data_IF_354791237112
#
_entry.id   IF_354791237112
#
_cell.length_a   1.000
_cell.length_b   1.000
_cell.length_c   1.000
_cell.angle_alpha   90.00
_cell.angle_beta   90.00
_cell.angle_gamma   90.00
#
_symmetry.space_group_name_H-M   'P 1'
#
loop_
_entity.id
_entity.type
_entity.pdbx_description
1 polymer ?
#
# COMPACT_ATOMS: atom_id res chain seq x y z
N UNK A 1 59.27 -12.82 24.47
CA UNK A 1 60.11 -11.55 23.55
C UNK A 1 60.64 -12.02 22.18
N UNK A 2 60.98 -13.44 21.95
CA UNK A 2 61.44 -13.87 20.56
C UNK A 2 59.91 -14.36 19.51
N UNK A 3 59.03 -15.21 20.13
CA UNK A 3 57.81 -15.17 19.60
C UNK A 3 57.13 -13.57 19.25
N UNK A 4 57.07 -12.56 19.99
CA UNK A 4 57.00 -11.42 19.26
C UNK A 4 57.70 -10.56 17.81
N UNK A 5 58.61 -11.02 18.42
CA UNK A 5 60.21 -10.19 17.23
C UNK A 5 59.39 -11.35 16.17
N UNK A 6 58.87 -12.90 16.29
CA UNK A 6 58.90 -13.56 15.05
C UNK A 6 57.47 -12.63 14.22
N UNK A 7 56.40 -12.57 15.35
CA UNK A 7 54.98 -12.28 14.78
C UNK A 7 55.40 -10.74 14.40
N UNK A 8 55.93 -9.67 14.94
CA UNK A 8 56.50 -8.11 14.44
C UNK A 8 57.15 -9.00 12.82
N UNK A 9 58.05 -9.67 12.39
CA UNK A 9 58.58 -10.01 11.14
C UNK A 9 57.56 -10.67 10.12
N UNK A 10 56.92 -11.24 10.90
CA UNK A 10 55.83 -11.87 9.80
C UNK A 10 54.71 -11.23 9.63
N UNK A 11 54.44 -10.04 10.84
CA UNK A 11 53.31 -9.31 9.83
C UNK A 11 53.96 -7.89 9.03
N UNK A 12 55.16 -7.84 9.06
CA UNK A 12 56.30 -6.86 8.36
C UNK A 12 56.53 -7.51 6.75
N UNK A 13 56.68 -9.44 6.78
CA UNK A 13 56.37 -9.44 5.66
C UNK A 13 55.02 -10.00 4.86
N UNK A 14 54.06 -9.95 5.57
CA UNK A 14 52.21 -10.28 5.15
C UNK A 14 52.53 -8.56 4.26
N UNK A 15 52.62 -7.42 5.27
CA UNK A 15 52.46 -6.14 4.98
C UNK A 15 53.63 -5.76 3.01
N UNK A 16 54.40 -6.03 3.40
CA UNK A 16 54.98 -5.95 2.36
C UNK A 16 54.94 -6.76 1.43
N UNK A 17 54.12 -8.71 1.46
CA UNK A 17 54.04 -9.00 0.49
C UNK A 17 52.17 -8.21 -0.37
N UNK A 18 51.57 -7.99 0.71
CA UNK A 18 50.13 -6.60 0.30
C UNK A 18 50.55 -6.00 -0.44
N UNK A 19 51.50 -4.78 -0.50
CA UNK A 19 52.12 -4.16 -1.34
C UNK A 19 53.12 -4.65 -2.69
N UNK A 20 53.44 -5.95 -2.89
CA UNK A 20 53.62 -6.22 -3.88
C UNK A 20 53.30 -7.81 -4.70
N UNK A 21 51.83 -7.50 -4.80
CA UNK A 21 51.41 -8.77 -5.39
C UNK A 21 51.19 -8.46 -6.78
N UNK A 22 52.53 -8.49 -7.41
CA UNK A 22 52.62 -9.07 -8.88
C UNK A 22 53.70 -10.08 -9.07
N UNK A 23 53.08 -11.22 -8.41
CA UNK A 23 53.58 -12.43 -8.42
C UNK A 23 53.20 -13.77 -8.26
N UNK A 24 52.31 -14.40 -9.05
CA UNK A 24 52.19 -15.89 -9.18
C UNK A 24 51.89 -16.84 -8.34
N UNK A 25 52.01 -16.41 -6.59
CA UNK A 25 51.19 -17.64 -6.06
C UNK A 25 50.00 -16.95 -4.97
N UNK A 26 48.67 -16.94 -5.59
CA UNK A 26 47.47 -16.31 -4.94
C UNK A 26 46.88 -17.28 -5.02
N UNK A 27 46.48 -17.46 -3.80
CA UNK A 27 45.48 -18.99 -3.38
C UNK A 27 44.10 -18.82 -4.13
N UNK A 28 43.89 -20.03 -4.57
CA UNK A 28 42.70 -19.67 -6.00
C UNK A 28 41.43 -18.87 -5.42
N UNK A 29 40.73 -18.63 -3.55
CA UNK A 29 39.64 -18.10 -3.40
C UNK A 29 40.67 -16.44 -3.29
N UNK A 30 41.62 -16.16 -2.99
CA UNK A 30 41.78 -15.08 -2.82
C UNK A 30 42.05 -14.38 -4.00
N UNK A 31 42.46 -15.45 -4.96
CA UNK A 31 42.22 -14.39 -6.18
C UNK A 31 40.98 -14.30 -7.06
N UNK A 32 40.16 -15.01 -6.72
CA UNK A 32 38.50 -15.00 -7.10
C UNK A 32 38.05 -14.03 -6.96
N UNK A 33 37.76 -13.61 -5.00
CA UNK A 33 37.55 -12.83 -4.44
C UNK A 33 38.05 -11.24 -4.64
N UNK A 34 39.36 -10.99 -5.44
CA UNK A 34 39.83 -10.07 -5.64
C UNK A 34 39.16 -9.68 -7.24
N UNK A 35 39.33 -10.75 -7.85
CA UNK A 35 38.67 -10.43 -9.16
C UNK A 35 36.89 -10.30 -9.36
N UNK A 36 36.10 -10.80 -8.05
CA UNK A 36 34.83 -10.34 -8.11
C UNK A 36 35.00 -8.71 -7.41
N UNK A 37 35.58 -8.81 -6.12
CA UNK A 37 35.83 -7.39 -6.21
C UNK A 37 36.14 -6.25 -7.21
N UNK A 38 36.93 -5.97 -8.14
CA UNK A 38 37.03 -5.63 -9.11
C UNK A 38 35.75 -5.56 -10.05
N UNK A 39 35.22 -6.77 -10.52
CA UNK A 39 33.72 -6.51 -11.32
C UNK A 39 32.59 -6.17 -10.65
N UNK A 40 32.93 -5.75 -8.98
CA UNK A 40 31.35 -5.50 -8.10
C UNK A 40 32.40 -3.92 -8.38
N UNK A 41 33.45 -3.39 -8.02
CA UNK A 41 33.96 -1.69 -8.24
C UNK A 41 33.51 -1.73 -9.64
N UNK A 42 33.67 -2.13 -10.88
CA UNK A 42 33.35 -1.44 -12.17
C UNK A 42 32.09 -1.82 -12.01
N UNK A 43 31.13 -2.45 -11.49
CA UNK A 43 29.39 -2.67 -11.61
C UNK A 43 29.17 -1.06 -10.90
N UNK A 44 29.45 -0.63 -10.15
CA UNK A 44 29.01 0.11 -8.70
C UNK A 44 29.83 1.25 -9.58
N UNK A 45 30.15 1.34 -10.89
CA UNK A 45 30.91 2.72 -11.53
C UNK A 45 30.19 2.70 -12.72
N UNK A 46 29.56 1.69 -13.05
CA UNK A 46 28.67 1.87 -14.20
C UNK A 46 27.43 1.97 -13.54
N UNK A 47 26.90 1.61 -12.19
CA UNK A 47 25.46 1.91 -12.22
C UNK A 47 25.73 3.21 -11.57
N UNK A 48 27.14 3.85 -10.79
CA UNK A 48 27.14 5.34 -10.83
C UNK A 48 27.53 6.12 -11.64
N UNK A 49 27.30 5.28 -12.96
CA UNK A 49 27.14 6.58 -14.03
C UNK A 49 25.79 6.30 -14.80
N UNK A 50 25.27 5.43 -14.68
CA UNK A 50 23.96 5.07 -15.10
C UNK A 50 23.19 5.82 -14.81
N UNK A 51 23.23 6.17 -13.16
CA UNK A 51 21.85 6.81 -12.31
C UNK A 51 22.66 8.21 -12.26
N UNK A 52 23.90 8.73 -12.46
CA UNK A 52 24.19 10.05 -13.05
C UNK A 52 23.64 10.49 -14.58
N UNK A 53 23.59 9.46 -15.57
CA UNK A 53 23.46 9.97 -16.87
C UNK A 53 21.44 9.70 -16.94
N UNK A 54 21.27 9.01 -15.63
CA UNK A 54 19.46 9.02 -15.67
C UNK A 54 19.03 10.38 -14.92
N UNK A 55 20.10 10.90 -14.13
CA UNK A 55 19.88 11.92 -13.46
C UNK A 55 20.45 13.18 -14.52
N UNK A 56 21.34 12.87 -15.15
CA UNK A 56 21.64 14.21 -16.25
C UNK A 56 20.52 14.36 -17.45
N UNK A 57 20.03 13.07 -17.69
CA UNK A 57 18.84 12.56 -18.59
C UNK A 57 17.67 13.11 -18.03
N UNK A 58 17.42 13.27 -16.52
CA UNK A 58 16.24 13.85 -16.06
C UNK A 58 16.64 15.48 -16.04
N UNK A 59 17.70 15.72 -15.87
CA UNK A 59 18.15 17.06 -16.18
C UNK A 59 17.82 17.64 -17.71
N UNK A 60 18.21 17.00 -18.64
CA UNK A 60 18.39 17.18 -19.96
C UNK A 60 16.83 16.52 -20.45
N UNK A 61 15.68 16.29 -19.41
CA UNK A 61 14.60 16.56 -19.97
C UNK A 61 14.39 17.84 -20.31
N UNK A 62 14.34 18.10 -21.44
CA UNK A 62 13.25 19.81 -21.87
C UNK A 62 13.02 20.33 -21.27
N UNK A 63 12.88 21.56 -21.09
CA UNK A 63 12.28 22.80 -20.45
C UNK A 63 10.47 22.07 -20.75
N UNK A 64 10.25 21.25 -21.08
CA UNK A 64 8.94 20.77 -20.35
C UNK A 64 8.83 20.97 -18.81
N UNK A 65 8.00 21.53 -18.47
CA UNK A 65 8.08 21.80 -16.74
C UNK A 65 7.44 20.04 -16.79
N UNK A 66 7.99 19.55 -15.82
CA UNK A 66 7.93 18.28 -15.30
C UNK A 66 6.62 18.57 -14.24
N UNK A 67 5.51 18.88 -14.65
CA UNK A 67 4.02 19.85 -14.28
C UNK A 67 3.73 18.63 -12.85
N UNK A 68 4.17 18.39 -11.73
CA UNK A 68 3.44 17.58 -11.26
C UNK A 68 3.81 17.72 -10.16
N UNK A 69 3.01 17.83 -8.66
CA UNK A 69 3.64 18.56 -7.24
C UNK A 69 4.51 16.96 -6.80
N UNK A 70 5.54 17.56 -6.24
CA UNK A 70 6.03 16.42 -5.33
C UNK A 70 6.13 16.37 -3.73
N UNK A 71 6.55 15.14 -3.34
CA UNK A 71 6.41 15.37 -1.53
C UNK A 71 7.51 16.00 -0.74
N UNK A 72 7.84 17.19 -1.04
CA UNK A 72 8.69 18.06 -0.40
C UNK A 72 9.15 16.79 0.80
N UNK A 73 8.42 15.87 1.75
CA UNK A 73 9.26 15.74 2.71
C UNK A 73 9.78 14.23 2.28
N UNK A 74 9.54 13.55 1.32
CA UNK A 74 9.92 12.70 0.49
C UNK A 74 11.20 12.81 -0.06
N UNK A 75 11.56 14.50 -0.56
CA UNK A 75 12.48 14.34 -1.24
C UNK A 75 13.47 14.78 -0.20
N UNK A 76 13.05 15.26 1.13
CA UNK A 76 14.06 16.07 2.42
C UNK A 76 14.52 14.28 3.19
N UNK A 77 13.84 13.87 2.67
CA UNK A 77 14.11 12.25 3.65
C UNK A 77 15.17 11.97 2.48
N UNK A 78 15.27 11.68 1.37
CA UNK A 78 16.15 11.29 0.24
C UNK A 78 17.30 12.03 0.70
N UNK A 79 17.42 13.69 0.60
CA UNK A 79 18.53 14.38 0.45
C UNK A 79 19.75 13.78 1.67
N UNK A 80 18.68 14.02 3.20
CA UNK A 80 18.85 13.63 3.98
C UNK A 80 19.98 12.04 4.22
N UNK A 81 19.38 11.04 4.23
CA UNK A 81 19.75 9.58 3.64
C UNK A 81 21.19 9.57 3.24
N UNK A 82 20.84 10.17 1.94
CA UNK A 82 22.54 10.34 1.47
C UNK A 82 23.40 10.98 1.84
N UNK A 83 23.30 11.84 2.38
CA UNK A 83 24.09 12.80 3.09
C UNK A 83 24.43 12.17 4.56
N UNK A 84 23.47 11.96 5.09
CA UNK A 84 24.00 11.10 6.04
C UNK A 84 25.24 9.39 5.90
N UNK A 85 24.73 8.75 5.04
CA UNK A 85 25.36 7.67 4.63
C UNK A 85 27.06 8.01 4.19
N UNK A 86 26.99 9.37 3.52
CA UNK A 86 28.30 9.79 3.50
C UNK A 86 29.03 10.46 4.49
N UNK A 87 28.12 11.14 5.33
CA UNK A 87 29.12 11.84 7.05
C UNK A 87 29.78 10.43 7.28
N UNK A 88 28.57 9.07 7.71
CA UNK A 88 28.77 8.30 8.44
C UNK A 88 28.71 6.69 8.19
N UNK A 89 29.66 6.19 6.88
CA UNK A 89 29.55 5.08 6.13
C UNK A 89 29.20 3.87 7.23
N UNK A 90 29.96 3.85 8.17
CA UNK A 90 29.71 2.98 9.28
C UNK A 90 28.72 2.57 10.07
N UNK A 91 27.38 3.58 10.11
CA UNK A 91 26.42 3.13 10.65
C UNK A 91 25.37 2.65 9.67
N UNK A 92 25.19 1.17 10.28
CA UNK A 92 23.78 0.88 9.31
C UNK A 92 22.88 1.70 9.08
N UNK A 93 21.84 1.90 8.29
CA UNK A 93 20.24 2.34 8.30
C UNK A 93 20.05 3.05 9.35
N UNK A 94 20.54 4.89 9.11
CA UNK A 94 20.56 5.70 10.25
C UNK A 94 18.82 6.32 10.33
N UNK A 95 18.75 6.36 11.52
CA UNK A 95 17.02 7.01 11.47
C UNK A 95 17.24 8.13 10.95
N UNK A 96 16.01 8.51 10.03
CA UNK A 96 15.43 9.91 8.87
C UNK A 96 14.36 10.41 9.15
N UNK A 97 14.21 11.25 10.61
CA UNK A 97 13.00 11.61 11.49
C UNK A 97 13.17 12.89 10.45
N UNK A 98 12.20 13.46 9.13
CA UNK A 98 11.70 14.91 8.88
C UNK A 98 10.29 14.97 9.39
N UNK A 99 10.35 15.98 9.97
CA UNK A 99 9.09 16.43 10.63
C UNK A 99 8.59 18.19 10.78
N UNK A 100 7.45 18.64 10.43
CA UNK A 100 7.06 19.81 10.29
C UNK A 100 7.10 20.20 11.97
N UNK A 101 7.93 21.49 11.95
CA UNK A 101 8.41 22.27 13.19
C UNK A 101 7.59 23.89 13.50
N UNK A 102 7.70 24.48 14.57
CA UNK A 102 6.56 25.69 14.52
C UNK A 102 8.01 26.87 14.66
N UNK A 103 9.00 26.42 14.59
CA UNK A 103 10.07 27.26 14.40
C UNK A 103 11.16 27.49 13.43
N UNK A 104 11.10 26.42 12.23
CA UNK A 104 11.31 26.31 10.95
C UNK A 104 9.94 25.36 10.27
N UNK A 105 10.12 25.32 8.55
CA UNK A 105 9.25 24.37 7.85
C UNK A 105 9.16 22.86 8.45
N UNK A 106 10.50 22.70 8.24
CA UNK A 106 11.01 20.92 8.55
C UNK A 106 12.22 21.40 9.62
N UNK A 107 11.82 20.08 9.86
CA UNK A 107 13.10 19.59 11.03
C UNK A 107 13.35 18.26 10.99
N UNK A 108 15.04 17.94 10.69
CA UNK A 108 15.73 16.65 11.17
C UNK A 108 15.70 16.47 12.07
N UNK A 109 15.45 14.66 12.94
CA UNK A 109 16.03 14.88 14.36
C UNK A 109 16.85 13.87 13.90
N UNK A 110 17.50 13.33 13.17
CA UNK A 110 18.56 12.11 12.80
C UNK A 110 20.05 12.61 13.81
N UNK A 111 20.33 13.24 14.22
CA UNK A 111 21.06 13.66 14.67
C UNK A 111 22.03 12.75 16.20
N UNK A 112 20.69 12.84 16.85
CA UNK A 112 20.49 12.01 18.74
C UNK A 112 20.55 10.66 18.24
N UNK A 113 19.93 10.09 17.14
CA UNK A 113 19.51 8.39 17.34
C UNK A 113 21.42 8.10 16.97
N UNK A 114 21.61 8.91 15.66
CA UNK A 114 23.37 9.08 14.53
C UNK A 114 24.01 9.05 16.49
N UNK A 115 24.16 9.45 17.13
CA UNK A 115 25.21 9.77 18.12
C UNK A 115 24.96 8.47 18.72
N UNK A 116 23.87 8.17 19.49
CA UNK A 116 23.37 6.82 20.15
C UNK A 116 24.47 5.47 19.58
N UNK A 117 24.12 5.30 18.34
CA UNK A 117 24.78 4.36 17.11
C UNK A 117 26.09 4.99 17.27
N UNK A 118 26.28 5.61 17.07
CA UNK A 118 28.34 6.12 16.85
C UNK A 118 28.70 5.70 18.58
N UNK A 119 28.07 6.15 19.70
CA UNK A 119 28.57 5.54 20.75
C UNK A 119 28.58 4.32 21.50
N UNK A 120 27.78 3.21 20.80
CA UNK A 120 27.80 1.99 20.82
C UNK A 120 29.09 1.59 19.73
N UNK A 121 29.35 1.99 19.03
CA UNK A 121 30.55 1.84 18.10
C UNK A 121 31.73 2.07 18.68
N UNK A 122 31.94 2.77 19.97
CA UNK A 122 33.39 3.63 20.67
C UNK A 122 33.56 4.84 20.75
N UNK A 123 32.94 5.90 19.21
CA UNK A 123 32.79 6.84 18.94
C UNK A 123 32.24 7.73 19.54
N UNK A 124 32.75 8.59 20.38
CA UNK A 124 32.04 9.31 21.75
C UNK A 124 32.04 11.00 20.79
N UNK A 125 30.74 11.37 19.99
CA UNK A 125 30.22 12.59 19.03
C UNK A 125 29.21 12.88 19.92
N UNK A 126 29.25 14.85 19.95
CA UNK A 126 28.09 15.28 20.42
C UNK A 126 26.96 15.30 19.62
N UNK A 127 25.25 15.08 19.92
CA UNK A 127 24.75 15.37 18.76
C UNK A 127 24.42 16.50 18.41
N UNK A 128 25.15 17.60 18.60
CA UNK A 128 25.70 19.35 17.77
C UNK A 128 26.45 19.28 16.59
N UNK A 129 27.88 18.26 17.11
CA UNK A 129 28.91 17.98 16.07
C UNK A 129 28.25 17.03 14.85
N UNK A 130 27.17 15.88 15.67
CA UNK A 130 26.74 15.36 14.51
C UNK A 130 25.95 15.65 13.20
N UNK A 131 25.16 16.92 13.68
CA UNK A 131 24.08 17.99 12.59
C UNK A 131 25.26 18.58 12.12
N UNK A 132 26.08 19.19 12.35
CA UNK A 132 27.12 20.40 11.87
C UNK A 132 27.95 19.56 10.47
N UNK A 133 28.19 18.13 10.97
CA UNK A 133 28.80 17.30 9.93
C UNK A 133 27.98 17.25 8.50
N UNK A 134 27.07 16.98 9.57
CA UNK A 134 25.45 16.60 8.35
C UNK A 134 25.16 17.99 7.29
N UNK A 135 25.00 19.07 8.29
CA UNK A 135 24.71 20.29 7.25
C UNK A 135 25.98 20.81 6.39
N UNK A 136 27.04 20.72 6.74
CA UNK A 136 28.22 20.73 5.66
C UNK A 136 28.27 19.92 4.76
N UNK A 137 28.04 18.58 4.32
CA UNK A 137 27.87 17.66 3.72
C UNK A 137 26.64 17.60 2.78
N UNK A 138 25.85 18.45 3.21
CA UNK A 138 24.26 18.69 2.28
C UNK A 138 24.21 19.54 0.92
N UNK A 139 23.98 18.98 -0.03
CA UNK A 139 24.14 19.06 -1.35
C UNK A 139 23.26 20.30 -1.08
N UNK A 140 23.94 21.17 -2.16
CA UNK A 140 23.14 22.79 -2.78
C UNK A 140 22.10 22.06 -3.07
N UNK A 141 20.67 22.41 -3.14
CA UNK A 141 19.43 22.54 -3.38
C UNK A 141 18.44 23.68 -3.90
N UNK A 142 18.01 23.66 -4.99
CA UNK A 142 17.01 25.10 -4.87
C UNK A 142 16.06 25.05 -4.07
N UNK A 143 15.91 23.64 -3.41
CA UNK A 143 14.30 23.37 -2.42
C UNK A 143 14.52 24.20 -1.11
N UNK A 144 15.77 24.20 -0.26
CA UNK A 144 16.38 24.50 0.73
C UNK A 144 16.96 26.17 0.93
N UNK A 145 15.86 27.39 1.81
CA UNK A 145 17.19 28.18 1.55
C UNK A 145 17.91 28.07 2.94
N UNK A 146 17.69 27.65 3.84
CA UNK A 146 18.40 27.75 5.04
C UNK A 146 18.41 26.37 5.80
N UNK A 147 19.68 25.71 6.78
CA UNK A 147 20.03 25.32 7.62
C UNK A 147 20.61 25.27 8.60
N UNK A 148 19.92 25.24 10.03
CA UNK A 148 20.86 25.55 11.24
C UNK A 148 20.67 24.31 11.80
N UNK A 149 21.69 24.46 12.92
CA UNK A 149 22.01 22.91 14.04
C UNK A 149 21.51 23.98 15.23
N UNK A 150 20.16 23.70 15.55
CA UNK A 150 19.62 24.23 16.91
C UNK A 150 19.75 22.86 18.48
N UNK A 151 19.49 23.75 19.06
CA UNK A 151 19.30 22.61 21.19
C UNK A 151 21.01 21.73 20.52
N UNK A 152 20.44 19.87 20.71
CA UNK A 152 20.90 19.31 20.84
C UNK A 152 21.98 18.74 19.92
N UNK A 153 21.15 19.35 18.68
CA UNK A 153 21.77 18.58 17.38
C UNK A 153 20.21 18.66 16.42
N UNK A 154 19.32 19.47 16.70
CA UNK A 154 18.46 19.40 15.40
C UNK A 154 18.64 20.21 14.42
N UNK A 155 18.63 19.51 13.39
CA UNK A 155 18.51 20.46 11.84
C UNK A 155 17.22 21.00 11.19
N UNK A 156 17.40 22.51 11.79
CA UNK A 156 16.26 22.94 11.52
C UNK A 156 16.60 23.50 10.10
N UNK A 157 14.88 22.98 9.05
CA UNK A 157 14.93 23.59 7.52
C UNK A 157 14.12 24.83 6.91
N UNK A 158 14.72 25.68 6.64
CA UNK A 158 14.34 26.85 5.76
C UNK A 158 13.69 26.55 4.41
N UNK A 159 12.73 26.38 4.18
CA UNK A 159 12.24 26.10 2.12
C UNK A 159 12.66 27.66 1.67
N UNK A 160 13.12 27.60 0.55
CA UNK A 160 13.40 28.64 -0.67
C UNK A 160 11.94 29.48 -0.59
N UNK A 161 11.63 30.22 -0.77
CA UNK A 161 10.66 31.03 -1.18
C UNK A 161 10.51 31.11 -2.63
N UNK A 162 11.51 31.19 -3.67
CA UNK A 162 11.94 31.04 -5.19
C UNK A 162 10.79 29.77 -5.20
N UNK A 163 11.30 29.07 -4.60
CA UNK A 163 11.07 27.56 -5.03
C UNK A 163 9.46 27.18 -4.36
N UNK A 164 8.79 27.60 -3.88
CA UNK A 164 7.72 27.47 -3.09
C UNK A 164 6.64 28.12 -4.28
N UNK A 165 7.10 29.61 -4.51
CA UNK A 165 6.11 30.39 -6.08
C UNK A 165 6.59 29.85 -7.27
N UNK A 166 7.25 29.24 -7.37
CA UNK A 166 7.40 28.51 -8.59
C UNK A 166 6.23 27.12 -8.47
N UNK A 167 6.77 26.45 -7.43
CA UNK A 167 5.31 25.03 -7.27
C UNK A 167 3.70 26.01 -7.18
N UNK A 168 3.60 27.27 -6.74
CA UNK A 168 2.57 27.10 -6.50
C UNK A 168 2.21 28.04 -7.95
N UNK A 169 3.02 28.48 -8.67
CA UNK A 169 2.48 29.00 -10.09
C UNK A 169 2.28 27.97 -10.74
N UNK A 170 3.35 26.77 -10.68
CA UNK A 170 2.76 25.79 -11.66
C UNK A 170 1.64 24.66 -11.28
N UNK A 171 1.14 25.18 -10.27
CA UNK A 171 0.18 24.11 -9.76
C UNK A 171 -1.53 24.71 -10.21
N UNK A 172 -1.22 26.56 -10.49
CA UNK A 172 -2.38 27.26 -10.39
C UNK A 172 -2.47 27.20 -11.99
N UNK A 173 -1.04 26.78 -12.91
CA UNK A 173 -1.25 27.00 -14.16
C UNK A 173 -2.02 25.44 -14.87
N UNK A 174 -1.81 24.68 -13.80
CA UNK A 174 -1.83 23.21 -14.41
C UNK A 174 -2.80 22.36 -14.26
N UNK A 175 -3.52 22.85 -12.82
CA UNK A 175 -4.24 22.39 -11.77
C UNK A 175 -3.23 21.14 -10.60
N UNK A 176 -4.05 20.65 -9.56
CA UNK A 176 -3.81 20.01 -8.74
C UNK A 176 -3.76 18.31 -9.14
N UNK A 177 -2.30 18.53 -9.09
CA UNK A 177 -1.87 16.68 -9.50
C UNK A 177 -1.16 15.92 -9.00
N UNK A 178 -0.96 14.89 -8.70
CA UNK A 178 -0.52 13.84 -8.01
C UNK A 178 0.93 13.65 -7.96
N UNK A 179 1.63 13.43 -6.77
CA UNK A 179 2.82 13.06 -7.32
C UNK A 179 3.20 11.82 -8.39
N UNK A 180 4.15 11.68 -9.00
CA UNK A 180 4.33 10.26 -10.39
C UNK A 180 4.51 9.20 -9.33
N UNK A 181 3.67 7.97 -9.79
CA UNK A 181 3.65 6.69 -9.57
C UNK A 181 4.82 6.45 -10.16
N UNK A 182 5.75 5.96 -9.37
CA UNK A 182 6.62 4.51 -9.95
C UNK A 182 5.96 3.35 -10.59
N UNK A 183 5.01 2.85 -10.54
CA UNK A 183 3.98 1.79 -11.29
C UNK A 183 2.93 1.69 -11.22
N UNK A 184 1.89 2.00 -12.01
CA UNK A 184 0.29 2.16 -11.85
C UNK A 184 0.30 0.41 -11.35
N UNK A 185 -0.74 0.05 -10.23
CA UNK A 185 -1.06 -1.21 -10.47
C UNK A 185 -2.80 -1.19 -10.22
N UNK A 186 -3.37 -2.17 -10.52
CA UNK A 186 -4.18 -2.66 -10.21
C UNK A 186 -4.82 -3.37 -8.99
N UNK A 187 -6.27 -1.84 -8.56
CA UNK A 187 -6.49 -2.34 -6.59
C UNK A 187 -7.66 -2.74 -6.76
N UNK A 188 -8.13 -3.69 -5.92
CA UNK A 188 -9.62 -4.12 -6.02
C UNK A 188 -9.78 -3.54 -4.43
N UNK A 189 -11.03 -2.75 -4.35
CA UNK A 189 -11.64 -1.95 -2.98
C UNK A 189 -13.00 -2.49 -3.00
N UNK A 190 -13.05 -3.90 -2.03
CA UNK A 190 -14.02 -4.25 -1.43
C UNK A 190 -14.75 -3.15 -0.19
N UNK A 191 -15.74 -2.92 -0.77
CA UNK A 191 -16.51 -2.20 0.39
C UNK A 191 -18.61 -2.22 0.32
N UNK A 192 -18.44 -1.22 1.30
CA UNK A 192 -20.35 -1.12 1.55
C UNK A 192 -21.32 -2.73 1.89
N UNK A 193 -21.16 -3.59 0.67
CA UNK A 193 -21.19 -5.08 1.04
C UNK A 193 -22.23 -5.40 1.98
N UNK A 194 -23.43 -4.88 1.83
CA UNK A 194 -24.97 -4.82 2.47
C UNK A 194 -25.22 -6.23 2.02
N UNK A 195 -26.03 -6.80 3.01
CA UNK A 195 -26.68 -8.12 3.49
C UNK A 195 -28.07 -8.03 2.23
N UNK A 196 -28.47 -8.68 1.33
CA UNK A 196 -29.51 -8.99 0.76
C UNK A 196 -30.84 -9.22 1.71
N UNK A 197 -32.30 -8.62 1.45
CA UNK A 197 -33.40 -8.58 2.29
C UNK A 197 -33.10 -7.94 3.98
N UNK A 198 -32.04 -7.32 4.13
CA UNK A 198 -31.76 -6.77 5.27
C UNK A 198 -31.96 -5.37 4.67
N UNK A 199 -32.08 -4.32 6.21
CA UNK A 199 -31.58 -3.03 6.16
C UNK A 199 -30.16 -2.69 6.09
N UNK A 200 -29.95 -1.59 5.19
CA UNK A 200 -28.49 -1.02 5.12
C UNK A 200 -28.28 0.14 6.58
N UNK A 201 -27.58 -0.50 7.25
CA UNK A 201 -27.36 -0.07 8.62
C UNK A 201 -25.97 0.87 8.09
N UNK A 202 -25.67 1.84 9.55
CA UNK A 202 -25.01 2.82 10.07
C UNK A 202 -23.52 2.07 9.81
N UNK A 203 -23.05 0.78 9.76
CA UNK A 203 -21.88 0.20 9.74
C UNK A 203 -21.88 -0.31 8.33
N UNK A 204 -22.67 -0.39 7.57
CA UNK A 204 -22.35 -0.14 5.90
C UNK A 204 -21.89 0.97 5.63
N UNK A 205 -22.95 1.86 5.66
CA UNK A 205 -22.86 3.59 5.48
C UNK A 205 -21.32 4.40 5.90
N UNK A 206 -20.68 3.82 7.19
CA UNK A 206 -19.31 3.76 6.82
C UNK A 206 -18.52 3.40 6.12
N UNK A 207 -18.67 1.64 6.32
CA UNK A 207 -17.64 1.15 4.62
C UNK A 207 -17.73 1.42 3.46
N UNK A 208 -19.33 2.23 3.09
CA UNK A 208 -19.27 2.78 2.15
C UNK A 208 -18.30 4.12 1.92
N UNK A 209 -18.74 4.97 2.51
CA UNK A 209 -18.17 6.30 2.37
C UNK A 209 -16.50 6.24 2.33
N UNK A 210 -15.81 5.38 3.49
CA UNK A 210 -14.65 5.23 3.43
C UNK A 210 -13.94 4.61 2.71
N UNK A 211 -14.72 3.33 1.43
CA UNK A 211 -14.53 2.89 0.76
C UNK A 211 -14.42 3.30 -0.70
N UNK A 212 -15.36 4.25 -0.83
CA UNK A 212 -15.42 5.21 -2.24
C UNK A 212 -14.41 6.25 -1.93
N UNK A 213 -13.55 6.99 -0.88
CA UNK A 213 -13.23 7.60 -0.36
C UNK A 213 -11.63 7.26 -0.79
N UNK A 214 -11.01 5.85 -0.26
CA UNK A 214 -10.29 5.15 -0.79
C UNK A 214 -10.26 5.15 -2.15
N UNK A 215 -11.19 4.81 -2.79
CA UNK A 215 -10.51 4.44 -4.55
C UNK A 215 -10.68 5.94 -5.44
N UNK A 216 -11.04 6.94 -4.92
CA UNK A 216 -11.65 8.06 -5.36
C UNK A 216 -9.46 9.02 -5.61
N UNK A 217 -8.97 8.28 -3.84
CA UNK A 217 -7.75 8.80 -3.62
C UNK A 217 -6.90 7.94 -4.19
N UNK A 218 -7.07 6.48 -4.96
CA UNK A 218 -6.22 6.01 -5.48
C UNK A 218 -6.15 5.91 -7.16
N UNK A 219 -7.56 6.72 -7.57
CA UNK A 219 -7.54 6.62 -8.91
C UNK A 219 -7.00 8.21 -9.39
N UNK A 220 -7.18 9.18 -8.53
CA UNK A 220 -6.60 10.69 -8.16
C UNK A 220 -5.25 10.25 -7.95
N UNK A 221 -4.52 9.39 -7.77
CA UNK A 221 -3.14 8.93 -8.11
C UNK A 221 -2.50 8.17 -9.41
N UNK A 222 -3.60 7.44 -9.85
CA UNK A 222 -3.29 7.06 -11.38
C UNK A 222 -3.85 5.43 -11.69
N UNK A 223 -3.89 4.85 -10.40
CA UNK A 223 -4.01 3.52 -10.18
C UNK A 223 -5.30 2.90 -11.23
N UNK A 224 -5.66 1.84 -11.28
CA UNK A 224 -6.44 0.88 -12.28
C UNK A 224 -7.24 0.63 -10.70
N UNK A 225 -8.75 1.07 -10.35
CA UNK A 225 -9.24 1.26 -9.19
C UNK A 225 -10.55 -0.04 -9.71
N UNK A 226 -11.01 -1.24 -8.90
CA UNK A 226 -12.15 -2.28 -9.17
C UNK A 226 -12.45 -1.98 -7.41
N UNK A 227 -14.07 -1.31 -7.84
CA UNK A 227 -15.15 -0.85 -6.99
C UNK A 227 -15.98 -2.41 -6.98
N UNK A 228 -15.44 -3.06 -5.27
CA UNK A 228 -16.30 -4.25 -5.41
C UNK A 228 -17.56 -4.03 -4.29
N UNK A 229 -18.76 -4.72 -4.86
CA UNK A 229 -19.83 -4.50 -3.64
C UNK A 229 -19.79 -6.08 -3.54
N UNK A 230 -19.60 -6.69 -2.18
CA UNK A 230 -19.57 -8.01 -2.04
C UNK A 230 -20.61 -8.17 -1.10
N UNK A 231 -22.16 -7.98 -2.09
CA UNK A 231 -22.91 -8.08 -1.43
C UNK A 231 -23.46 -9.72 -0.60
N UNK A 232 -23.92 -9.80 0.61
CA UNK A 232 -24.78 -10.97 1.30
C UNK A 232 -26.01 -11.46 0.70
N UNK A 233 -25.66 -12.61 -0.98
CA UNK A 233 -26.81 -12.76 -1.80
C UNK A 233 -27.02 -14.32 -1.50
N UNK A 234 -25.87 -14.74 -0.84
CA UNK A 234 -26.09 -17.04 -0.82
C UNK A 234 -26.09 -16.92 0.58
N UNK A 235 -26.51 -16.53 0.99
CA UNK A 235 -27.20 -17.06 2.90
C UNK A 235 -28.11 -17.80 2.55
N UNK A 236 -28.13 -18.45 3.76
CA UNK A 236 -29.81 -19.67 4.38
C UNK A 236 -30.42 -19.11 4.13
N UNK A 237 -31.11 -18.12 4.00
CA UNK A 237 -31.75 -17.34 4.54
C UNK A 237 -32.88 -16.95 3.14
N UNK A 238 -32.78 -17.24 2.18
CA UNK A 238 -33.19 -17.15 0.75
C UNK A 238 -34.20 -18.49 0.54
N UNK A 239 -33.56 -19.29 1.46
CA UNK A 239 -35.12 -20.74 1.12
C UNK A 239 -36.04 -20.14 1.69
N UNK A 240 -36.02 -19.83 3.49
CA UNK A 240 -37.77 -19.09 3.52
C UNK A 240 -38.00 -18.19 2.79
N UNK A 241 -37.59 -17.64 2.28
CA UNK A 241 -37.95 -16.12 1.55
C UNK A 241 -38.40 -17.03 0.53
N UNK A 242 -37.62 -17.29 -0.80
CA UNK A 242 -38.39 -17.91 -1.74
C UNK A 242 -39.68 -18.94 -1.17
N UNK A 243 -39.51 -19.54 -0.51
CA UNK A 243 -40.31 -20.68 0.27
C UNK A 243 -42.18 -19.81 0.64
N UNK A 244 -41.11 -18.71 1.17
CA UNK A 244 -42.75 -17.65 1.69
C UNK A 244 -43.07 -17.16 0.21
N UNK A 245 -42.35 -16.63 -0.59
CA UNK A 245 -42.42 -16.04 -2.05
C UNK A 245 -43.82 -16.88 -2.57
N UNK A 246 -43.26 -18.63 -2.84
CA UNK A 246 -44.21 -19.46 -3.29
C UNK A 246 -45.96 -19.68 -2.99
N UNK A 247 -45.63 -19.54 -1.95
CA UNK A 247 -46.54 -19.60 -1.14
C UNK A 247 -48.34 -18.30 -1.39
N UNK A 248 -47.09 -16.96 -0.86
CA UNK A 248 -47.83 -15.54 -1.19
C UNK A 248 -47.97 -15.17 -2.38
N UNK A 249 -47.28 -15.36 -3.42
CA UNK A 249 -47.55 -14.87 -4.93
C UNK A 249 -47.31 -16.30 -5.84
N UNK A 250 -47.91 -17.00 -6.00
CA UNK A 250 -48.06 -18.54 -6.42
C UNK A 250 -47.58 -18.29 -7.81
N UNK A 251 -48.33 -17.05 -8.38
CA UNK A 251 -48.08 -16.94 -9.89
C UNK A 251 -46.52 -15.98 -9.93
N UNK A 252 -45.99 -15.74 -9.06
CA UNK A 252 -44.59 -15.01 -9.09
C UNK A 252 -43.69 -15.28 -10.56
N UNK A 253 -43.64 -16.63 -11.16
CA UNK A 253 -43.44 -17.07 -12.64
C UNK A 253 -43.76 -16.08 -13.60
N UNK A 254 -45.05 -15.32 -13.32
CA UNK A 254 -45.62 -14.53 -14.75
C UNK A 254 -45.85 -13.00 -14.37
N UNK A 255 -46.13 -12.83 -13.11
CA UNK A 255 -46.81 -11.53 -12.31
C UNK A 255 -45.19 -11.17 -11.39
N UNK A 256 -44.66 -9.50 -11.80
CA UNK A 256 -44.26 -9.25 -10.96
C UNK A 256 -44.42 -9.17 -9.34
N UNK A 257 -43.76 -10.02 -8.31
CA UNK A 257 -44.25 -9.22 -7.08
C UNK A 257 -44.44 -8.26 -6.79
N UNK A 258 -45.32 -7.63 -6.15
CA UNK A 258 -45.41 -6.32 -5.41
C UNK A 258 -45.26 -6.21 -4.25
N UNK A 259 -43.94 -6.47 -3.94
CA UNK A 259 -43.26 -6.64 -2.71
C UNK A 259 -42.21 -5.27 -2.91
N UNK A 260 -42.84 -4.42 -1.66
CA UNK A 260 -42.53 -3.37 -1.25
C UNK A 260 -41.43 -2.68 -0.39
N UNK A 261 -41.70 -3.78 1.30
CA UNK A 261 -41.10 -3.56 2.02
C UNK A 261 -40.68 -5.62 1.96
N UNK A 262 -39.22 -5.44 1.86
CA UNK A 262 -38.38 -6.56 1.82
C UNK A 262 -38.23 -6.86 3.37
N UNK A 263 -38.09 -5.90 4.55
CA UNK A 263 -37.74 -6.46 5.73
C UNK A 263 -39.19 -6.74 6.35
N UNK A 264 -40.46 -6.28 6.19
CA UNK A 264 -41.39 -7.03 6.59
C UNK A 264 -41.68 -8.44 6.29
N UNK A 265 -41.40 -8.42 4.52
CA UNK A 265 -41.45 -9.71 3.74
C UNK A 265 -40.56 -10.72 4.90
N UNK A 266 -38.99 -10.55 4.82
CA UNK A 266 -38.47 -11.36 5.70
C UNK A 266 -38.70 -11.58 6.94
N UNK A 267 -39.49 -10.74 8.18
CA UNK A 267 -40.01 -11.13 9.12
C UNK A 267 -40.79 -12.06 9.39
N UNK A 268 -42.14 -11.62 7.96
CA UNK A 268 -42.90 -12.81 7.72
C UNK A 268 -42.38 -14.50 7.95
N UNK A 269 -41.70 -14.43 6.45
CA UNK A 269 -41.02 -15.48 6.18
C UNK A 269 -40.15 -16.79 7.65
N UNK A 270 -39.82 -14.85 8.29
CA UNK A 270 -38.86 -15.99 9.39
C UNK A 270 -39.75 -15.98 10.96
N UNK A 271 -40.49 -15.79 10.69
CA UNK A 271 -42.06 -15.69 12.04
C UNK A 271 -42.08 -17.41 11.37
N UNK A 272 -42.44 -17.36 10.19
CA UNK A 272 -43.01 -18.75 9.83
C UNK A 272 -41.78 -20.16 9.42
N UNK A 273 -41.03 -19.64 9.69
CA UNK A 273 -39.50 -20.55 9.41
C UNK A 273 -39.55 -21.25 11.08
N UNK A 274 -39.90 -20.46 12.07
CA UNK A 274 -39.99 -20.74 13.77
C UNK A 274 -41.14 -21.82 14.21
N UNK A 275 -42.13 -20.61 13.72
CA UNK A 275 -43.12 -21.26 14.11
C UNK A 275 -44.34 -22.78 13.49
N UNK A 276 -43.38 -23.25 12.10
CA UNK A 276 -44.28 -24.25 11.18
C UNK A 276 -43.25 -24.81 10.50
N UNK A 277 -42.99 -26.42 10.90
CA UNK A 277 -41.94 -27.45 10.76
C UNK A 277 -42.03 -27.92 9.58
N UNK A 278 -43.22 -27.82 8.84
CA UNK A 278 -43.19 -28.47 7.03
C UNK A 278 -42.62 -27.00 6.61
N UNK A 279 -42.70 -25.93 6.71
CA UNK A 279 -42.26 -24.47 5.93
C UNK A 279 -40.83 -24.58 6.37
N UNK A 280 -40.50 -24.63 7.38
CA UNK A 280 -38.87 -25.01 7.89
C UNK A 280 -38.36 -26.30 6.98
N UNK A 281 -38.77 -27.19 6.80
CA UNK A 281 -38.53 -28.19 5.52
C UNK A 281 -38.58 -27.60 4.31
N UNK A 282 -39.16 -27.14 3.27
CA UNK A 282 -39.43 -26.28 2.57
C UNK A 282 -38.63 -25.62 2.48
N UNK A 283 -38.03 -24.43 3.46
CA UNK A 283 -37.20 -23.52 3.31
C UNK A 283 -35.79 -23.84 2.93
N UNK A 284 -35.06 -25.28 3.57
CA UNK A 284 -34.16 -26.19 3.06
C UNK A 284 -33.77 -26.39 2.07
N UNK A 285 -34.83 -27.31 1.46
CA UNK A 285 -35.23 -27.86 0.31
C UNK A 285 -35.33 -26.62 -0.83
N UNK A 286 -35.70 -25.35 -0.71
CA UNK A 286 -35.69 -24.20 -1.67
C UNK A 286 -34.00 -23.89 -1.56
N UNK A 287 -33.09 -23.88 -0.17
CA UNK A 287 -32.27 -23.42 -0.62
C UNK A 287 -31.15 -24.25 -1.37
N UNK A 288 -31.84 -25.75 -1.33
CA UNK A 288 -30.64 -27.33 -2.22
C UNK A 288 -30.89 -26.89 -3.64
N UNK A 289 -32.69 -26.53 -3.71
CA UNK A 289 -32.67 -26.32 -5.51
C UNK A 289 -32.22 -24.78 -5.72
N UNK A 290 -31.82 -23.72 -5.03
CA UNK A 290 -31.02 -22.28 -5.38
C UNK A 290 -29.83 -22.73 -5.85
N UNK A 291 -28.92 -23.74 -4.58
CA UNK A 291 -27.86 -23.97 -5.13
C UNK A 291 -27.02 -25.19 -6.51
N UNK A 292 -28.16 -25.66 -6.52
CA UNK A 292 -28.52 -26.74 -7.98
C UNK A 292 -28.81 -25.86 -9.17
N UNK A 293 -28.81 -24.37 -9.06
CA UNK A 293 -29.16 -23.93 -10.09
C UNK A 293 -30.68 -24.22 -10.72
N UNK A 294 -31.64 -24.35 -9.66
CA UNK A 294 -33.23 -24.63 -10.46
C UNK A 294 -33.64 -23.31 -11.00
N UNK A 295 -34.01 -23.25 -12.24
CA UNK A 295 -34.40 -22.10 -12.66
C UNK A 295 -35.64 -21.75 -11.79
N UNK A 296 -36.46 -21.83 -11.65
CA UNK A 296 -37.78 -21.05 -10.77
C UNK A 296 -36.94 -21.08 -9.43
N UNK A 297 -36.57 -21.26 -8.77
CA UNK A 297 -35.51 -21.07 -7.02
C UNK A 297 -34.94 -19.69 -7.73
N UNK A 298 -34.09 -19.92 -8.85
CA UNK A 298 -33.13 -18.96 -9.08
C UNK A 298 -33.97 -17.56 -9.82
N UNK A 299 -35.49 -17.93 -10.66
CA UNK A 299 -35.92 -16.84 -10.89
C UNK A 299 -36.59 -16.24 -9.48
N UNK A 300 -36.92 -16.59 -9.02
CA UNK A 300 -37.95 -16.35 -7.27
C UNK A 300 -36.40 -15.31 -6.52
N UNK A 301 -35.05 -16.20 -6.44
CA UNK A 301 -34.07 -15.42 -5.80
C UNK A 301 -33.62 -13.99 -6.71
N UNK A 302 -33.80 -13.89 -7.70
CA UNK A 302 -33.56 -12.47 -8.98
C UNK A 302 -34.37 -11.77 -8.52
N UNK A 303 -35.50 -12.03 -7.95
CA UNK A 303 -36.33 -11.23 -8.30
C UNK A 303 -36.44 -9.76 -7.07
N UNK A 304 -36.11 -11.52 -5.20
CA UNK A 304 -36.21 -10.73 -4.80
C UNK A 304 -34.81 -9.82 -3.90
N UNK A 305 -33.76 -10.50 -5.13
CA UNK A 305 -31.98 -9.41 -4.87
C UNK A 305 -32.67 -8.23 -5.43
N UNK A 306 -33.23 -7.92 -6.48
CA UNK A 306 -33.95 -7.08 -7.67
C UNK A 306 -34.77 -5.70 -6.35
N UNK A 307 -35.29 -6.02 -5.53
CA UNK A 307 -36.28 -4.90 -4.73
C UNK A 307 -35.04 -4.69 -4.19
N UNK A 308 -34.08 -5.24 -2.95
CA UNK A 308 -33.19 -4.82 -2.49
C UNK A 308 -32.10 -3.90 -3.00
N UNK A 309 -31.49 -4.38 -4.73
CA UNK A 309 -30.54 -3.64 -5.46
C UNK A 309 -31.41 -2.19 -5.56
N UNK A 310 -32.76 -2.11 -5.49
CA UNK A 310 -33.18 -0.94 -6.19
C UNK A 310 -33.11 -0.17 -4.87
N UNK A 311 -33.48 -0.60 -3.62
CA UNK A 311 -33.10 0.39 -1.95
C UNK A 311 -31.77 0.93 -2.16
N UNK A 312 -30.87 0.01 -2.52
CA UNK A 312 -29.38 -0.01 -2.26
C UNK A 312 -29.13 1.09 -3.25
N UNK A 313 -29.75 1.50 -4.49
CA UNK A 313 -29.11 2.25 -5.66
C UNK A 313 -29.93 3.62 -5.04
N UNK A 314 -30.45 3.62 -4.91
CA UNK A 314 -30.70 5.13 -4.10
C UNK A 314 -29.99 5.60 -3.19
N UNK A 315 -29.46 4.93 -2.21
CA UNK A 315 -28.45 5.16 -1.38
C UNK A 315 -26.94 5.58 -2.18
N UNK A 316 -26.62 4.90 -2.98
CA UNK A 316 -25.47 5.28 -3.88
C UNK A 316 -25.92 6.04 -4.77
N UNK A 317 -27.03 6.28 -5.53
CA UNK A 317 -27.34 7.70 -6.50
C UNK A 317 -26.65 8.97 -5.23
N UNK A 318 -27.45 8.82 -4.17
CA UNK A 318 -27.66 9.89 -3.25
C UNK A 318 -25.70 10.37 -2.75
N UNK A 319 -25.60 9.18 -2.28
CA UNK A 319 -23.89 9.45 -2.12
C UNK A 319 -23.13 9.54 -3.35
N UNK A 320 -23.78 9.86 -4.93
CA UNK A 320 -22.62 9.93 -6.22
C UNK A 320 -21.64 8.76 -5.66
N UNK A 321 -21.78 7.68 -5.60
CA UNK A 321 -21.38 6.37 -5.70
C UNK A 321 -21.16 5.34 -6.68
N UNK A 322 -20.26 4.95 -7.53
CA UNK A 322 -20.12 3.51 -8.88
C UNK A 322 -19.73 2.80 -7.93
N UNK A 323 -20.55 1.16 -8.32
CA UNK A 323 -20.10 0.24 -7.39
C UNK A 323 -20.37 -1.06 -7.97
N UNK A 324 -19.29 -1.43 -9.04
CA UNK A 324 -19.65 -3.28 -9.41
C UNK A 324 -20.13 -4.17 -8.27
N UNK A 325 -21.79 -4.87 -8.13
CA UNK A 325 -21.65 -6.20 -7.49
C UNK A 325 -21.41 -7.17 -8.06
N UNK A 326 -20.30 -8.13 -7.00
CA UNK A 326 -20.04 -8.96 -6.96
C UNK A 326 -20.52 -9.80 -5.82
N UNK A 327 -21.46 -10.14 -5.40
CA UNK A 327 -21.82 -10.74 -4.52
C UNK A 327 -21.52 -12.52 -4.11
N UNK A 328 -21.76 -13.07 -2.84
CA UNK A 328 -21.36 -14.20 -2.33
C UNK A 328 -21.85 -15.46 -4.11
N UNK A 329 -23.10 -14.97 -4.14
CA UNK A 329 -23.55 -15.69 -5.65
C UNK A 329 -22.26 -15.99 -6.43
N UNK A 330 -21.64 -14.60 -6.91
CA UNK A 330 -20.94 -14.82 -7.88
C UNK A 330 -19.46 -16.30 -7.58
N UNK A 331 -19.35 -16.25 -6.35
CA UNK A 331 -17.80 -17.53 -6.54
C UNK A 331 -18.83 -18.93 -6.34
N UNK A 332 -19.57 -18.74 -6.16
CA UNK A 332 -20.76 -20.22 -5.93
C UNK A 332 -20.00 -21.53 -6.88
N UNK A 333 -19.32 -21.10 -8.05
CA UNK A 333 -18.77 -22.48 -8.95
C UNK A 333 -17.25 -22.68 -8.49
N UNK A 334 -16.62 -21.75 -8.10
CA UNK A 334 -15.28 -21.64 -7.32
C UNK A 334 -15.33 -22.30 -6.22
N UNK A 335 -16.09 -22.28 -5.37
CA UNK A 335 -16.21 -22.72 -4.03
C UNK A 335 -15.55 -24.50 -4.04
N UNK A 336 -16.79 -24.76 -5.12
CA UNK A 336 -16.01 -26.45 -5.08
C UNK A 336 -14.59 -26.74 -5.57
N UNK A 337 -14.10 -25.85 -6.46
CA UNK A 337 -12.62 -26.00 -6.59
C UNK A 337 -11.60 -26.16 -5.17
N UNK A 338 -11.79 -24.71 -5.01
CA UNK A 338 -11.08 -24.08 -3.83
C UNK A 338 -11.57 -25.09 -2.53
N UNK A 339 -12.03 -25.94 -2.10
CA UNK A 339 -12.66 -26.91 -0.98
C UNK A 339 -11.44 -28.21 -1.58
N UNK A 340 -11.55 -28.51 -3.26
CA UNK A 340 -10.77 -29.57 -3.41
C UNK A 340 -9.32 -29.39 -3.16
N UNK A 341 -8.87 -28.01 -3.73
CA UNK A 341 -7.39 -27.84 -3.37
C UNK A 341 -7.40 -27.90 -2.08
N UNK A 342 -7.85 -27.44 -1.07
CA UNK A 342 -7.73 -27.82 0.59
C UNK A 342 -7.29 -28.38 0.63
N UNK A 343 -8.68 -29.69 0.46
CA UNK A 343 -8.32 -30.82 0.42
C UNK A 343 -7.04 -31.64 0.15
N UNK A 344 -7.05 -31.38 -1.35
CA UNK A 344 -5.55 -32.05 -1.44
C UNK A 344 -3.95 -31.54 -1.34
N UNK A 345 -3.83 -30.15 -0.73
CA UNK A 345 -3.03 -29.58 0.27
C UNK A 345 -2.74 -29.63 1.31
N UNK A 346 -3.85 -31.23 1.79
CA UNK A 346 -3.78 -31.70 3.43
C UNK A 346 -4.20 -30.62 4.46
N UNK A 347 -4.90 -29.47 3.89
CA UNK A 347 -5.28 -28.41 5.01
C UNK A 347 -6.27 -28.67 5.59
N UNK A 348 -7.42 -29.43 5.22
CA UNK A 348 -8.36 -29.88 5.93
C UNK A 348 -9.06 -30.93 6.13
#
# INVERSE_FOLDING_TARGET
EEEIKNLYKDIEIIRNQTNNFAGNNIPKELADLVSENKKLKHRIAILKRAVEAEGKSKSEIQDTPNNRMQCIKSVLIELFTRTIKEAFPDVPDPPVPVVPSQFCDYQCNSALPITQLLKAQGLKLSPRSVGEKIVVLFPKTPLVDKLEVAGPGFINISLSKDYIIRILTETLRSGVRPPPLDKRLRVVVDFSSPNIAKEMHVGHLRSTIIGESVCRLLEFLGHDVVRVNHVGDWGTQFGMLIAHLQDTFPNYLKESPPIEDLQAFYKESKKRFDDEPEFKKRAYECVVKLQSFEPESTKAWNMICDVSRKEFQKVYDRLDITITEKGESFYQSRMVTIVQELESKGIV
#
